data_IF_198119126655
#
_entry.id   IF_198119126655
#
_cell.length_a   1.000
_cell.length_b   1.000
_cell.length_c   1.000
_cell.angle_alpha   90.00
_cell.angle_beta   90.00
_cell.angle_gamma   90.00
#
_symmetry.space_group_name_H-M   'P 1'
#
loop_
_entity.id
_entity.type
_entity.pdbx_description
1 polymer ?
#
# COMPACT_ATOMS: atom_id res chain seq x y z
N UNK A 1 -1.15 2.24 14.79
CA UNK A 1 -1.98 3.92 15.32
C UNK A 1 -2.61 4.68 13.93
N UNK A 2 -4.34 4.60 14.29
CA UNK A 2 -5.39 4.67 13.07
C UNK A 2 -6.01 5.91 13.14
N UNK A 3 -5.43 6.90 12.58
CA UNK A 3 -6.47 7.80 12.08
C UNK A 3 -7.72 7.73 11.89
N UNK A 4 -8.77 8.06 12.62
CA UNK A 4 -10.72 7.73 11.93
C UNK A 4 -10.90 8.01 10.82
N UNK A 5 -11.56 7.71 9.94
CA UNK A 5 -11.62 8.20 8.56
C UNK A 5 -13.15 8.51 8.81
N UNK A 6 -13.70 10.00 8.73
CA UNK A 6 -14.55 11.15 9.03
C UNK A 6 -15.88 10.71 7.81
N UNK A 7 -15.39 9.93 7.15
CA UNK A 7 -16.22 9.78 5.56
C UNK A 7 -15.85 11.03 4.60
N UNK A 8 -15.43 12.11 4.80
CA UNK A 8 -14.65 12.66 3.58
C UNK A 8 -14.13 11.99 2.63
N UNK A 9 -14.44 12.38 1.24
CA UNK A 9 -14.12 11.92 0.07
C UNK A 9 -12.28 12.17 -0.28
N UNK A 10 -11.83 10.95 -0.58
CA UNK A 10 -10.51 10.78 -0.98
C UNK A 10 -10.28 10.11 -2.34
N UNK A 11 -9.29 10.23 -2.95
CA UNK A 11 -9.05 9.88 -4.34
C UNK A 11 -8.70 8.21 -4.15
N UNK A 12 -7.79 7.94 -3.56
CA UNK A 12 -7.51 6.05 -3.24
C UNK A 12 -6.77 5.92 -1.72
N UNK A 13 -6.54 4.69 -2.30
CA UNK A 13 -5.24 4.01 -0.64
C UNK A 13 -3.89 3.38 -1.04
N UNK A 14 -3.10 3.01 -0.32
CA UNK A 14 -2.37 2.34 -0.94
C UNK A 14 -1.84 1.66 0.51
N UNK A 15 -1.32 0.47 0.44
CA UNK A 15 -1.30 -0.72 1.68
C UNK A 15 -0.15 -0.64 1.49
N UNK A 16 0.67 -0.52 2.65
CA UNK A 16 2.24 -1.20 2.94
C UNK A 16 1.32 -2.62 4.01
N UNK A 17 2.10 -3.83 3.03
CA UNK A 17 1.57 -5.07 3.46
C UNK A 17 2.80 -5.83 4.01
N UNK A 18 3.78 -5.86 5.23
CA UNK A 18 4.60 -6.23 6.21
C UNK A 18 4.54 -8.03 6.32
N UNK A 19 6.05 -8.00 6.26
CA UNK A 19 5.59 -9.38 6.48
C UNK A 19 7.61 -9.72 6.98
N UNK A 20 8.11 -10.03 8.71
CA UNK A 20 9.44 -10.57 8.41
C UNK A 20 10.67 -9.65 7.67
N UNK A 21 10.44 -8.11 8.31
CA UNK A 21 11.32 -7.16 7.63
C UNK A 21 11.43 -7.07 6.46
N UNK A 22 10.07 -7.11 5.63
CA UNK A 22 9.84 -7.39 4.15
C UNK A 22 8.74 -6.71 3.79
N UNK A 23 8.36 -5.71 2.66
CA UNK A 23 7.19 -5.47 1.95
C UNK A 23 6.51 -5.66 0.54
N UNK A 24 5.80 -5.82 0.61
CA UNK A 24 4.97 -6.38 -0.87
C UNK A 24 5.15 -5.34 -1.88
N UNK A 25 5.62 -5.26 -2.67
CA UNK A 25 5.72 -4.56 -3.91
C UNK A 25 5.52 -5.53 -5.02
N UNK A 26 4.98 -4.48 -6.03
CA UNK A 26 5.11 -4.82 -7.81
C UNK A 26 5.83 -3.64 -8.23
N UNK A 27 6.08 -4.02 -9.62
CA UNK A 27 7.05 -2.59 -10.42
C UNK A 27 5.59 -2.64 -11.71
N UNK A 28 5.32 -1.20 -11.63
CA UNK A 28 4.33 -0.35 -12.75
C UNK A 28 4.60 -0.88 -14.36
N UNK A 29 3.94 -1.01 -14.78
CA UNK A 29 3.79 -0.89 -16.30
C UNK A 29 4.76 0.10 -16.97
N UNK A 30 5.68 0.93 -17.99
CA UNK A 30 6.82 1.40 -18.20
C UNK A 30 6.31 1.43 -19.66
N UNK A 31 5.29 2.55 -19.32
CA UNK A 31 3.80 3.10 -20.74
C UNK A 31 4.11 4.31 -20.47
N UNK A 32 4.08 5.05 -21.90
CA UNK A 32 3.87 6.71 -21.60
C UNK A 32 2.33 7.14 -21.34
N UNK A 33 2.43 7.97 -20.85
CA UNK A 33 0.90 8.37 -20.01
C UNK A 33 0.16 7.88 -19.00
N UNK A 34 1.06 6.88 -18.14
CA UNK A 34 0.52 6.33 -16.47
C UNK A 34 1.09 6.91 -15.87
N UNK A 35 0.61 7.45 -14.54
CA UNK A 35 1.84 8.25 -13.82
C UNK A 35 2.76 6.80 -13.16
N UNK A 36 4.09 7.37 -12.78
CA UNK A 36 4.90 6.53 -12.33
C UNK A 36 5.27 5.51 -13.33
N UNK A 37 5.47 5.65 -14.50
CA UNK A 37 5.99 4.60 -15.24
C UNK A 37 6.78 3.86 -15.09
N UNK A 38 7.12 2.52 -14.71
CA UNK A 38 8.12 1.53 -14.30
C UNK A 38 8.81 1.40 -13.33
N UNK A 39 7.82 1.96 -12.21
CA UNK A 39 8.63 2.68 -10.82
C UNK A 39 7.71 1.68 -9.60
N UNK A 40 8.57 1.19 -9.09
CA UNK A 40 8.45 0.28 -7.83
C UNK A 40 6.96 0.79 -7.62
N UNK A 41 5.81 0.31 -6.99
CA UNK A 41 5.11 0.19 -6.02
C UNK A 41 4.42 -0.52 -5.12
N UNK A 42 3.12 -0.05 -4.30
CA UNK A 42 2.78 -0.79 -3.07
C UNK A 42 1.26 -1.23 -3.74
N UNK A 43 0.95 -2.36 -3.14
CA UNK A 43 -0.75 -2.23 -3.86
C UNK A 43 -1.84 -1.50 -3.14
N UNK A 44 -2.78 -1.16 -3.99
CA UNK A 44 -3.56 0.13 -3.49
C UNK A 44 -4.20 0.71 -4.90
N UNK A 45 -4.70 1.82 -4.76
CA UNK A 45 -5.54 1.94 -6.18
C UNK A 45 -6.51 3.45 -5.69
N UNK A 46 -7.74 3.51 -7.03
CA UNK A 46 -8.47 4.69 -7.06
C UNK A 46 -9.69 3.92 -5.84
N UNK A 47 -10.14 4.86 -5.11
CA UNK A 47 -11.72 4.50 -4.76
C UNK A 47 -12.52 3.83 -5.76
N UNK A 48 -13.59 3.12 -5.18
CA UNK A 48 -14.96 2.87 -5.92
C UNK A 48 -15.91 3.21 -4.76
N UNK A 49 -16.57 3.63 -5.24
CA UNK A 49 -18.25 3.84 -4.43
C UNK A 49 -17.89 4.93 -3.28
N UNK A 50 -18.25 4.47 -2.18
CA UNK A 50 -18.54 5.04 -0.60
C UNK A 50 -17.63 3.92 0.37
N UNK A 51 -16.79 3.75 -0.21
CA UNK A 51 -15.39 2.25 0.35
C UNK A 51 -14.67 3.60 1.67
N UNK A 52 -14.81 2.77 2.42
CA UNK A 52 -13.55 3.38 3.40
C UNK A 52 -12.24 3.19 3.19
N UNK A 53 -10.85 4.06 3.74
CA UNK A 53 -9.69 3.86 3.28
C UNK A 53 -9.42 2.56 3.09
N UNK A 54 -9.42 2.06 4.29
CA UNK A 54 -9.01 0.32 4.87
C UNK A 54 -10.18 -0.93 3.24
N UNK A 55 -11.17 -0.70 3.31
CA UNK A 55 -11.83 -1.00 2.41
C UNK A 55 -11.47 -1.07 0.99
N UNK A 56 -10.95 0.01 1.03
CA UNK A 56 -10.35 0.36 -0.68
C UNK A 56 -8.64 0.07 -0.83
N UNK A 57 -8.05 -0.39 -0.09
CA UNK A 57 -6.75 -0.92 -0.11
C UNK A 57 -6.74 -2.41 0.25
N UNK A 58 -7.47 -2.62 0.64
CA UNK A 58 -7.86 -4.12 0.80
C UNK A 58 -8.49 -4.92 -0.59
N UNK A 59 -9.47 -4.31 -1.25
CA UNK A 59 -10.20 -4.22 -2.31
C UNK A 59 -8.87 -4.47 -3.54
N UNK A 60 -8.40 -3.51 -3.44
CA UNK A 60 -7.14 -3.48 -4.70
C UNK A 60 -5.71 -4.82 -3.82
N UNK A 61 -5.84 -5.12 -2.83
CA UNK A 61 -4.94 -6.08 -2.76
C UNK A 61 -5.52 -6.87 -3.23
N UNK A 62 -7.14 -7.74 -3.11
CA UNK A 62 -7.32 -8.73 -3.56
C UNK A 62 -7.24 -8.66 -5.16
N UNK A 63 -7.84 -7.67 -5.93
CA UNK A 63 -7.50 -7.97 -7.14
C UNK A 63 -6.10 -7.92 -7.55
N UNK A 64 -5.68 -7.47 -7.45
CA UNK A 64 -4.27 -7.12 -7.90
C UNK A 64 -3.26 -8.45 -7.54
N UNK A 65 -3.50 -9.24 -5.84
CA UNK A 65 -2.73 -9.94 -5.53
C UNK A 65 -3.11 -11.22 -4.92
N UNK A 66 -4.43 -11.57 -5.41
CA UNK A 66 -5.33 -12.19 -4.68
C UNK A 66 -5.88 -12.84 -3.41
N UNK A 67 -5.34 -11.77 -2.53
CA UNK A 67 -5.41 -11.84 -1.33
C UNK A 67 -6.27 -11.21 -0.18
N UNK A 68 -6.90 -12.43 0.22
CA UNK A 68 -8.45 -11.59 1.53
C UNK A 68 -8.23 -11.47 2.42
N UNK A 69 -7.72 -10.38 2.94
CA UNK A 69 -7.34 -9.76 4.49
C UNK A 69 -8.71 -8.81 4.82
N UNK A 70 -9.10 -9.26 6.46
CA UNK A 70 -10.00 -8.92 7.02
C UNK A 70 -9.80 -7.01 7.74
N UNK A 71 -10.39 -6.44 7.46
CA UNK A 71 -10.18 -5.15 7.95
C UNK A 71 -9.70 -4.81 9.11
N UNK A 72 -9.81 -5.91 10.02
CA UNK A 72 -9.33 -6.01 11.40
C UNK A 72 -7.38 -5.90 11.20
N UNK A 73 -6.82 -6.75 10.20
CA UNK A 73 -5.47 -6.49 10.03
C UNK A 73 -5.07 -5.44 9.56
N UNK A 74 -5.91 -4.20 9.50
CA UNK A 74 -5.23 -3.05 9.65
C UNK A 74 -4.95 -2.30 10.64
N UNK A 75 -3.54 -2.03 10.99
CA UNK A 75 -2.93 -1.31 12.33
C UNK A 75 -2.32 -0.37 12.26
N UNK A 76 -2.49 0.65 11.06
CA UNK A 76 -2.12 1.83 10.91
C UNK A 76 -2.75 2.70 9.73
N UNK A 77 -2.88 3.93 9.98
CA UNK A 77 -4.16 4.39 8.46
C UNK A 77 -4.05 6.03 8.71
N UNK A 78 -3.26 6.90 7.83
CA UNK A 78 -3.42 8.18 8.03
C UNK A 78 -3.80 8.73 6.43
N UNK A 79 -4.24 9.77 6.36
CA UNK A 79 -4.45 10.67 5.24
C UNK A 79 -3.17 11.61 4.77
N UNK A 80 -3.16 11.67 3.60
CA UNK A 80 -1.99 12.73 2.61
C UNK A 80 -2.37 13.18 2.00
N UNK A 81 -2.11 14.47 1.16
CA UNK A 81 -2.48 14.72 0.22
C UNK A 81 -2.14 13.53 -1.04
N UNK A 82 -2.86 13.61 -1.83
CA UNK A 82 -2.89 13.08 -3.20
C UNK A 82 -1.57 12.67 -3.96
N UNK A 83 -1.31 11.77 -4.50
CA UNK A 83 0.20 11.42 -5.04
C UNK A 83 -0.19 12.46 -6.35
N UNK A 84 -1.29 11.90 -7.33
CA UNK A 84 -1.41 12.19 -8.37
C UNK A 84 -2.67 12.43 -8.83
N UNK A 85 -3.38 13.33 -7.69
CA UNK A 85 -4.77 14.19 -7.42
C UNK A 85 -4.44 15.23 -6.74
N UNK A 86 -3.71 16.44 -7.45
CA UNK A 86 -3.71 17.88 -6.78
C UNK A 86 -5.00 18.29 -6.06
N UNK A 87 -4.99 18.82 -5.09
CA UNK A 87 -5.86 18.90 -3.96
C UNK A 87 -6.95 17.92 -3.38
N UNK A 88 -6.52 17.13 -3.39
CA UNK A 88 -7.28 15.26 -3.19
C UNK A 88 -6.82 15.17 -1.84
N UNK A 89 -7.28 13.93 -1.32
CA UNK A 89 -6.89 13.54 -0.17
C UNK A 89 -6.26 11.79 -0.70
N UNK A 90 -4.94 11.57 -0.11
CA UNK A 90 -4.89 9.88 -0.27
C UNK A 90 -4.80 9.42 0.91
N UNK A 91 -4.45 8.02 1.56
CA UNK A 91 -4.67 7.33 2.77
C UNK A 91 -3.38 6.31 2.27
N UNK A 92 -2.76 5.98 3.44
CA UNK A 92 -1.94 4.93 3.46
C UNK A 92 -2.59 4.52 4.48
N UNK A 93 -1.83 3.11 4.71
CA UNK A 93 -2.36 1.89 5.42
C UNK A 93 -1.61 0.52 5.68
N UNK A 94 -1.76 0.52 6.99
CA UNK A 94 -0.64 -0.80 6.71
C UNK A 94 -0.99 -1.81 7.73
N UNK A 95 -0.87 -3.07 7.03
CA UNK A 95 -1.10 -4.95 7.71
C UNK A 95 0.23 -5.25 7.70
N UNK A 96 0.48 -6.31 9.07
CA UNK A 96 0.92 -7.57 8.95
C UNK A 96 0.37 -8.70 8.26
N UNK A 97 1.55 -9.37 7.60
CA UNK A 97 1.11 -10.55 6.32
C UNK A 97 1.82 -11.75 6.89
N UNK A 98 1.43 -13.02 7.01
CA UNK A 98 1.81 -14.16 7.15
C UNK A 98 2.58 -14.85 6.03
N UNK A 99 3.87 -15.64 6.25
CA UNK A 99 4.61 -16.46 4.99
C UNK A 99 3.45 -17.41 4.14
N UNK A 100 2.32 -17.78 4.98
CA UNK A 100 1.62 -18.70 4.64
C UNK A 100 0.60 -17.47 3.08
N UNK A 101 0.24 -16.38 3.83
CA UNK A 101 -0.83 -15.50 2.74
C UNK A 101 0.60 -15.16 1.77
N UNK A 102 1.42 -14.99 1.85
CA UNK A 102 2.76 -14.87 0.69
C UNK A 102 2.92 -16.05 -0.44
N UNK A 103 2.88 -16.85 0.21
CA UNK A 103 2.88 -18.59 -0.42
C UNK A 103 1.73 -18.56 -1.14
N UNK A 104 0.53 -17.53 -0.76
CA UNK A 104 -0.94 -17.90 -1.42
C UNK A 104 -1.11 -16.55 -2.92
N UNK A 105 -0.37 -16.01 -3.27
CA UNK A 105 -0.33 -14.63 -3.88
C UNK A 105 -0.43 -15.49 -5.45
N UNK A 106 -1.35 -14.73 -5.87
CA UNK A 106 -1.47 -14.81 -7.31
C UNK A 106 -1.69 -13.38 -7.64
N UNK A 107 -1.43 -13.23 -8.89
CA UNK A 107 -1.47 -11.99 -9.72
C UNK A 107 -2.62 -11.76 -10.62
N UNK A 108 -3.30 -10.78 -10.44
CA UNK A 108 -4.71 -10.43 -11.35
C UNK A 108 -3.59 -10.58 -13.09
N UNK A 109 -4.78 -9.90 -13.81
CA UNK A 109 -4.61 -9.43 -15.20
C UNK A 109 -3.32 -8.86 -15.68
N UNK A 110 -2.84 -8.18 -14.74
CA UNK A 110 -1.94 -6.86 -15.27
C UNK A 110 -0.87 -6.85 -15.55
N UNK A 111 -0.16 -7.94 -15.64
CA UNK A 111 0.84 -8.84 -16.12
C UNK A 111 2.73 -8.30 -15.33
N UNK A 112 2.07 -7.85 -13.51
CA UNK A 112 3.03 -7.48 -12.92
C UNK A 112 3.67 -8.81 -12.49
N UNK A 113 4.47 -9.01 -12.26
CA UNK A 113 5.16 -9.80 -10.99
C UNK A 113 5.18 -9.52 -9.47
N UNK A 114 4.94 -10.04 -8.47
CA UNK A 114 4.88 -9.77 -6.78
C UNK A 114 6.43 -9.55 -6.79
N UNK A 115 6.65 -8.49 -5.52
CA UNK A 115 7.99 -8.85 -5.11
C UNK A 115 8.25 -8.54 -3.94
N UNK A 116 8.59 -9.18 -3.06
CA UNK A 116 8.99 -8.67 -1.80
C UNK A 116 10.18 -8.11 -1.60
N UNK A 117 10.23 -7.31 -1.01
CA UNK A 117 11.48 -6.15 -1.02
C UNK A 117 12.04 -6.20 0.72
N UNK A 118 12.99 -6.15 0.66
CA UNK A 118 13.47 -5.96 2.20
C UNK A 118 13.28 -4.48 2.54
N UNK A 119 12.64 -3.86 3.85
CA UNK A 119 12.40 -2.89 4.36
C UNK A 119 13.65 -1.65 3.89
N UNK A 120 14.48 -1.91 4.07
CA UNK A 120 15.91 -0.79 3.68
C UNK A 120 16.30 -1.10 2.06
N UNK A 121 16.09 -1.84 1.17
CA UNK A 121 15.80 -2.13 -0.12
C UNK A 121 15.28 -0.92 -0.83
N UNK A 122 13.83 -0.95 -0.26
CA UNK A 122 12.74 -0.62 -0.33
C UNK A 122 12.89 1.05 -0.42
N UNK A 123 13.43 1.59 0.83
CA UNK A 123 13.37 2.99 1.34
C UNK A 123 14.73 3.58 0.59
N UNK A 124 15.85 2.67 0.07
CA UNK A 124 16.63 2.85 -0.64
C UNK A 124 16.67 2.98 -2.36
N UNK A 125 15.33 2.48 -2.63
CA UNK A 125 15.64 2.33 -4.03
C UNK A 125 14.98 3.82 -4.96
N UNK A 126 16.32 3.61 -5.89
CA UNK A 126 15.77 4.86 -6.53
C UNK A 126 15.02 4.85 -7.64
N UNK A 127 14.83 3.72 -7.68
CA UNK A 127 13.45 3.85 -8.67
C UNK A 127 11.85 3.10 -8.14
N UNK A 128 12.09 3.32 -6.76
CA UNK A 128 10.41 3.45 -6.06
C UNK A 128 9.45 4.57 -5.73
N UNK A 129 8.51 4.90 -5.77
CA UNK A 129 7.72 5.94 -6.17
C UNK A 129 8.11 6.92 -4.63
N UNK A 130 8.40 7.89 -4.60
CA UNK A 130 9.38 8.60 -3.34
C UNK A 130 8.14 8.74 -1.96
N UNK A 131 7.02 9.24 -2.55
CA UNK A 131 6.03 9.57 -1.38
C UNK A 131 5.34 8.27 -0.67
N UNK A 132 5.73 7.38 -1.25
CA UNK A 132 5.34 5.81 -0.25
C UNK A 132 6.46 5.15 0.60
N UNK A 133 7.61 5.69 0.60
CA UNK A 133 9.13 5.76 1.14
C UNK A 133 9.11 6.70 1.92
N UNK A 134 8.24 7.93 1.90
CA UNK A 134 8.06 9.08 3.30
C UNK A 134 7.59 8.58 4.00
N UNK A 135 5.96 7.58 3.44
CA UNK A 135 4.94 7.19 3.97
C UNK A 135 5.23 5.96 4.81
N UNK A 136 6.49 5.06 4.59
CA UNK A 136 6.41 3.76 4.94
C UNK A 136 7.48 4.26 6.39
N UNK A 137 8.58 5.18 5.92
CA UNK A 137 9.37 5.67 7.24
C UNK A 137 8.13 6.37 8.68
N UNK A 138 7.21 6.68 8.15
CA UNK A 138 5.95 7.22 9.21
C UNK A 138 5.94 6.15 9.72
N UNK A 139 5.36 4.61 8.88
CA UNK A 139 4.73 3.91 9.89
C UNK A 139 6.02 2.84 10.59
N UNK A 140 6.86 2.91 9.85
CA UNK A 140 8.65 2.32 10.62
C UNK A 140 8.92 3.10 12.12
N UNK A 141 8.52 4.32 12.12
CA UNK A 141 8.81 5.18 13.18
C UNK A 141 7.43 4.77 14.61
N UNK A 142 6.38 4.52 14.04
CA UNK A 142 5.40 3.84 14.80
C UNK A 142 5.75 2.32 15.44
N UNK A 143 6.48 1.56 14.91
CA UNK A 143 6.71 0.27 15.17
C UNK A 143 8.26 0.60 16.40
N UNK A 144 9.02 1.41 16.09
CA UNK A 144 9.63 1.85 17.19
C UNK A 144 9.50 2.54 18.05
N UNK A 145 7.96 2.89 18.60
CA UNK A 145 7.94 3.43 19.57
C UNK A 145 6.41 2.99 20.47
N UNK A 146 5.97 2.32 19.77
CA UNK A 146 4.51 1.08 20.20
C UNK A 146 4.81 -0.38 20.00
N UNK A 147 4.76 -0.80 20.65
CA UNK A 147 4.62 -2.45 20.41
C UNK A 147 3.15 -2.95 19.11
N UNK A 148 4.24 -3.54 18.19
CA UNK A 148 2.98 -4.29 16.71
C UNK A 148 2.09 -5.25 17.23
N UNK A 149 0.74 -4.93 16.65
CA UNK A 149 0.19 -5.83 17.38
C UNK A 149 0.08 -7.10 16.51
#
# INVERSE_FOLDING_TARGET
VITPWDGADFAGAKLAALVDGHILTYRRDNKPGIPWPGLIDLPGGGREGDESPALCALRELHEEFGLHLPEQRIWWARPFPAMDAPGRTGWFVAATITQAEIAAIHFGNEGHSPQLLGLDAFLAASDAISPLQQRLRLVLETLQNYAVP
#
